data_IF_473677335155
#
_entry.id   IF_473677335155
#
_cell.length_a   1.000
_cell.length_b   1.000
_cell.length_c   1.000
_cell.angle_alpha   90.00
_cell.angle_beta   90.00
_cell.angle_gamma   90.00
#
_symmetry.space_group_name_H-M   'P 1'
#
loop_
_entity.id
_entity.type
_entity.pdbx_description
1 polymer ?
#
# COMPACT_ATOMS: atom_id res chain seq x y z
N UNK A 1 -1.63 -17.76 9.41
CA UNK A 1 -2.42 -17.83 8.14
C UNK A 1 -1.42 -16.76 7.36
N UNK A 2 -1.81 -17.53 6.24
CA UNK A 2 -1.01 -16.21 4.67
C UNK A 2 -1.65 -15.66 4.36
N UNK A 3 -1.65 -14.08 4.19
CA UNK A 3 -2.38 -13.44 3.23
C UNK A 3 -1.31 -12.61 2.52
N UNK A 4 -1.90 -12.18 0.89
CA UNK A 4 -1.20 -11.33 0.35
C UNK A 4 -1.18 -9.75 0.55
N UNK A 5 -1.98 -9.55 1.53
CA UNK A 5 -2.17 -8.11 1.69
C UNK A 5 -2.47 -8.49 3.72
N UNK A 6 -1.96 -7.21 4.13
CA UNK A 6 -2.16 -7.29 5.83
C UNK A 6 -3.46 -6.82 6.00
N UNK A 7 -4.70 -6.24 5.46
CA UNK A 7 -6.00 -5.90 5.63
C UNK A 7 -6.82 -7.33 5.54
N UNK A 8 -5.95 -8.40 4.77
CA UNK A 8 -6.72 -9.63 5.36
C UNK A 8 -6.97 -10.26 6.55
N UNK A 9 -5.71 -9.72 7.15
CA UNK A 9 -5.11 -10.47 8.64
C UNK A 9 -5.98 -9.55 9.51
N UNK A 10 -6.33 -7.79 9.63
CA UNK A 10 -6.98 -6.77 10.47
C UNK A 10 -8.18 -7.96 10.31
N UNK A 11 -8.70 -7.67 8.97
CA UNK A 11 -10.32 -8.17 8.88
C UNK A 11 -10.60 -9.50 9.83
N UNK A 12 -9.90 -10.53 10.31
CA UNK A 12 -10.24 -11.59 11.48
C UNK A 12 -9.54 -11.55 12.55
N UNK A 13 -8.95 -10.43 13.01
CA UNK A 13 -8.45 -9.86 14.12
C UNK A 13 -6.93 -10.49 14.55
N UNK A 14 -6.36 -10.97 13.14
CA UNK A 14 -5.36 -11.58 13.72
C UNK A 14 -3.87 -10.92 13.84
N UNK A 15 -3.12 -10.56 14.51
CA UNK A 15 -1.79 -10.34 14.22
C UNK A 15 -0.70 -10.43 13.13
N UNK A 16 -0.45 -9.04 13.08
CA UNK A 16 0.40 -9.34 11.78
C UNK A 16 1.93 -9.64 11.81
N UNK A 17 2.69 -10.85 11.88
CA UNK A 17 3.93 -10.87 12.59
C UNK A 17 5.10 -10.54 11.56
N UNK A 18 5.32 -11.02 10.24
CA UNK A 18 6.11 -10.38 9.14
C UNK A 18 5.95 -10.46 7.51
N UNK A 19 6.38 -10.02 7.04
CA UNK A 19 6.85 -10.00 5.78
C UNK A 19 7.70 -11.35 5.37
N UNK A 20 7.38 -12.09 3.83
CA UNK A 20 8.04 -13.20 3.19
C UNK A 20 9.23 -12.53 2.66
N UNK A 21 10.91 -12.94 2.89
CA UNK A 21 11.41 -12.26 2.59
C UNK A 21 11.44 -12.95 0.84
N UNK A 22 12.02 -11.92 -0.07
CA UNK A 22 12.18 -12.38 -1.55
C UNK A 22 13.03 -13.52 -1.64
N UNK A 23 12.60 -14.77 -1.75
CA UNK A 23 13.42 -16.01 -2.32
C UNK A 23 12.85 -17.03 -0.79
N UNK A 24 12.50 -16.38 -0.45
CA UNK A 24 12.40 -17.05 1.25
C UNK A 24 11.10 -18.33 1.17
N UNK A 25 11.45 -19.52 1.58
CA UNK A 25 10.54 -20.99 1.46
C UNK A 25 9.93 -20.93 2.93
N UNK A 26 9.06 -20.80 3.35
CA UNK A 26 8.39 -21.28 4.52
C UNK A 26 7.63 -22.29 4.52
N UNK A 27 7.75 -23.18 5.57
CA UNK A 27 6.96 -24.14 5.64
C UNK A 27 6.59 -24.24 6.61
N UNK A 28 4.57 -24.79 6.41
CA UNK A 28 4.10 -24.50 8.26
C UNK A 28 3.38 -26.13 8.18
N UNK A 29 3.97 -26.55 9.20
CA UNK A 29 3.22 -27.83 9.59
C UNK A 29 2.79 -27.88 10.83
N UNK A 30 1.97 -28.96 11.52
CA UNK A 30 1.56 -29.30 12.65
C UNK A 30 2.80 -28.64 14.07
N UNK A 31 4.07 -28.79 13.60
CA UNK A 31 4.97 -29.35 14.61
C UNK A 31 5.55 -27.46 14.77
N UNK A 32 5.10 -26.78 13.69
CA UNK A 32 5.43 -25.29 13.82
C UNK A 32 5.66 -24.97 12.64
N UNK A 33 6.26 -23.71 12.30
CA UNK A 33 6.74 -22.64 11.21
C UNK A 33 8.43 -22.85 10.96
N UNK A 34 8.97 -23.07 9.86
CA UNK A 34 10.13 -23.58 9.51
C UNK A 34 10.77 -22.28 8.23
N UNK A 35 11.50 -22.21 8.49
CA UNK A 35 12.28 -21.21 7.01
C UNK A 35 13.67 -21.57 6.30
N UNK A 36 13.29 -21.34 5.18
CA UNK A 36 14.66 -21.52 4.26
C UNK A 36 15.20 -20.26 3.50
N UNK A 37 16.17 -19.74 3.55
CA UNK A 37 16.58 -18.60 3.01
C UNK A 37 17.66 -18.99 1.86
N UNK A 38 17.88 -19.72 1.51
CA UNK A 38 18.85 -20.57 0.63
C UNK A 38 19.12 -19.29 -0.78
N UNK A 39 17.93 -19.19 -1.06
CA UNK A 39 17.61 -18.20 -2.18
C UNK A 39 16.65 -16.66 -2.10
N UNK A 40 17.15 -16.28 -0.59
CA UNK A 40 17.18 -15.08 -0.19
C UNK A 40 17.59 -14.13 -1.04
N UNK A 41 16.63 -12.84 -1.55
CA UNK A 41 18.18 -11.91 -1.82
C UNK A 41 18.03 -10.63 -1.07
N UNK A 42 18.76 -9.98 -0.94
CA UNK A 42 18.89 -8.29 -0.43
C UNK A 42 18.44 -7.57 -0.76
N UNK A 43 17.96 -7.50 -2.41
CA UNK A 43 17.36 -6.06 -2.61
C UNK A 43 15.89 -6.89 -3.10
N UNK A 44 15.02 -5.66 -1.87
CA UNK A 44 13.44 -5.88 -2.82
C UNK A 44 13.23 -5.51 -3.88
N UNK A 45 11.96 -5.39 -4.68
CA UNK A 45 11.63 -4.81 -5.72
C UNK A 45 9.76 -4.87 -5.91
N UNK A 46 9.80 -3.70 -5.81
CA UNK A 46 8.23 -3.41 -5.49
C UNK A 46 7.60 -3.01 -7.08
N UNK A 47 6.07 -3.70 -6.94
CA UNK A 47 5.18 -3.12 -8.42
C UNK A 47 4.62 -1.50 -7.62
N UNK A 48 5.04 -0.61 -8.84
CA UNK A 48 4.05 0.73 -8.10
C UNK A 48 2.54 0.45 -8.03
N UNK A 49 2.03 -0.52 -8.88
CA UNK A 49 0.64 -0.51 -9.10
C UNK A 49 -0.03 -1.30 -7.18
N UNK A 50 0.70 -1.85 -6.94
CA UNK A 50 0.27 -1.99 -5.51
C UNK A 50 -0.01 -0.23 -4.66
N UNK A 51 0.96 0.41 -5.02
CA UNK A 51 0.67 1.45 -4.27
C UNK A 51 -0.48 2.38 -5.15
N UNK A 52 -0.40 2.47 -6.25
CA UNK A 52 -1.56 3.18 -6.56
C UNK A 52 -2.59 3.06 -7.20
N UNK A 53 -3.01 1.39 -6.87
CA UNK A 53 -4.02 1.03 -7.63
C UNK A 53 -4.70 -0.22 -6.85
N UNK A 54 -3.96 -1.41 -6.94
CA UNK A 54 -4.61 -2.17 -6.80
C UNK A 54 -4.93 -2.63 -4.95
N UNK A 55 -3.55 -2.72 -4.20
CA UNK A 55 -3.57 -2.59 -2.89
C UNK A 55 -4.98 -1.94 -2.39
N UNK A 56 -5.55 -2.45 -1.19
CA UNK A 56 -6.29 -2.09 0.14
C UNK A 56 -6.11 -0.81 0.66
N UNK A 57 -7.17 0.80 0.82
CA UNK A 57 -6.36 1.26 1.28
C UNK A 57 -6.01 1.29 2.80
N UNK A 58 -6.45 0.05 3.19
CA UNK A 58 -6.04 -0.27 4.81
C UNK A 58 -5.19 -0.99 4.96
N UNK A 59 -4.46 -1.23 3.68
CA UNK A 59 -3.49 -2.37 4.00
C UNK A 59 -1.80 -1.13 4.14
N UNK A 60 -1.20 -1.81 4.87
CA UNK A 60 0.65 -1.90 4.60
C UNK A 60 1.10 -2.42 4.05
N UNK A 61 2.22 -1.90 3.06
CA UNK A 61 3.14 -2.76 2.54
C UNK A 61 4.52 -1.79 2.79
N UNK A 62 5.27 -3.18 3.29
CA UNK A 62 7.01 -2.73 3.67
C UNK A 62 6.66 -1.22 4.50
N UNK A 63 5.82 -1.70 6.03
CA UNK A 63 5.76 -0.27 6.62
C UNK A 63 5.14 1.35 6.36
N UNK A 64 4.71 1.14 4.98
CA UNK A 64 3.78 2.12 4.13
C UNK A 64 2.40 1.54 4.21
N UNK A 65 1.60 2.70 4.89
CA UNK A 65 0.10 2.35 4.71
C UNK A 65 -0.38 3.06 3.00
N UNK A 66 -0.92 2.15 2.71
CA UNK A 66 -1.90 2.52 1.27
C UNK A 66 -2.35 4.12 1.32
N UNK A 67 -3.09 4.19 2.16
CA UNK A 67 -4.07 5.34 2.25
C UNK A 67 -3.02 6.26 2.34
N UNK A 68 -1.82 6.53 3.13
CA UNK A 68 -1.23 7.75 3.13
C UNK A 68 0.06 8.02 1.81
N UNK A 69 0.31 6.63 1.44
CA UNK A 69 1.21 6.74 0.60
C UNK A 69 0.36 7.61 -1.27
N UNK A 70 -1.19 7.19 -1.37
CA UNK A 70 -2.14 8.10 -2.04
C UNK A 70 -2.09 9.43 -2.13
N UNK A 71 -2.73 10.12 -0.43
CA UNK A 71 -2.24 11.27 0.01
C UNK A 71 -1.23 11.66 -0.75
N UNK A 72 -0.03 11.28 -0.43
CA UNK A 72 1.13 12.32 -0.77
C UNK A 72 1.19 11.69 -2.36
N UNK A 73 1.11 11.12 -3.12
CA UNK A 73 1.38 11.20 -4.41
C UNK A 73 0.23 12.25 -5.05
N UNK A 74 -1.46 12.11 -4.17
CA UNK A 74 -1.98 13.47 -4.69
C UNK A 74 -1.40 15.00 -4.50
N UNK A 75 -0.58 15.11 -3.37
CA UNK A 75 0.12 15.84 -2.87
C UNK A 75 1.37 16.52 -3.70
N UNK A 76 1.91 15.46 -4.05
CA UNK A 76 3.11 15.65 -5.12
C UNK A 76 2.53 16.02 -6.52
N UNK A 77 1.39 15.72 -6.87
CA UNK A 77 0.39 16.29 -8.12
C UNK A 77 0.18 17.19 -8.27
N UNK A 78 -0.09 18.07 -7.26
CA UNK A 78 -0.67 19.26 -7.42
C UNK A 78 0.86 20.19 -7.14
N UNK A 79 1.53 19.96 -6.59
CA UNK A 79 2.87 20.57 -6.90
C UNK A 79 3.42 20.39 -7.92
N UNK A 80 3.59 19.37 -8.77
CA UNK A 80 4.38 19.40 -10.44
C UNK A 80 3.19 19.65 -11.56
N UNK A 81 1.96 19.60 -11.30
CA UNK A 81 0.71 20.05 -12.15
C UNK A 81 -0.26 20.30 -11.12
N UNK A 82 -0.05 22.13 -11.28
CA UNK A 82 -1.16 22.99 -10.97
C UNK A 82 -1.65 23.23 -11.94
N UNK A 83 -3.04 23.22 -11.40
CA UNK A 83 -4.36 23.85 -12.38
C UNK A 83 -4.99 24.51 -11.78
N UNK A 84 -5.89 25.72 -12.40
CA UNK A 84 -7.17 26.28 -12.61
C UNK A 84 -8.64 25.45 -12.74
N UNK A 85 -8.94 25.40 -11.04
CA UNK A 85 -10.24 24.19 -11.70
C UNK A 85 -10.98 24.68 -10.25
N UNK A 86 -12.30 24.28 -10.40
CA UNK A 86 -13.37 24.84 -9.12
C UNK A 86 -13.64 23.85 -8.04
N UNK A 87 -12.82 22.51 -8.38
CA UNK A 87 -13.61 21.47 -7.88
C UNK A 87 -12.49 19.62 -8.63
N UNK A 88 -12.45 19.25 -7.11
CA UNK A 88 -11.39 18.46 -7.52
C UNK A 88 -12.32 17.05 -7.34
N UNK A 89 -12.35 16.04 -7.95
CA UNK A 89 -13.07 15.04 -7.74
C UNK A 89 -12.28 13.41 -7.89
N UNK A 90 -12.51 12.52 -6.95
CA UNK A 90 -11.98 11.37 -6.94
C UNK A 90 -12.16 10.05 -7.80
N UNK A 91 -11.97 9.27 -8.47
CA UNK A 91 -12.30 8.55 -9.03
C UNK A 91 -12.44 6.98 -8.89
N UNK A 92 -13.78 6.58 -8.00
CA UNK A 92 -13.83 5.54 -6.81
C UNK A 92 -13.06 4.08 -7.61
N UNK A 93 -12.35 2.96 -6.56
CA UNK A 93 -11.97 4.10 -4.85
C UNK A 93 -10.63 4.27 -4.96
N UNK A 94 -9.80 3.45 -5.64
CA UNK A 94 -8.47 4.06 -5.31
C UNK A 94 -7.65 5.47 -5.97
N UNK A 95 -8.82 6.26 -6.79
CA UNK A 95 -8.19 7.83 -6.86
C UNK A 95 -8.80 8.80 -5.87
N UNK A 96 -9.67 7.99 -5.10
CA UNK A 96 -10.06 9.17 -3.65
C UNK A 96 -9.13 9.81 -3.09
N UNK A 97 -7.91 8.84 -2.57
CA UNK A 97 -7.01 9.31 -1.35
C UNK A 97 -6.16 10.11 -2.60
N UNK A 98 -5.62 10.07 -3.07
CA UNK A 98 -5.13 11.06 -4.27
C UNK A 98 -5.55 12.22 -4.47
N UNK A 99 -6.82 12.42 -5.00
CA UNK A 99 -7.86 13.18 -5.41
C UNK A 99 -8.21 14.33 -3.82
N UNK A 100 -7.99 13.96 -2.60
CA UNK A 100 -8.24 14.47 -1.74
C UNK A 100 -6.66 15.13 -1.10
N UNK A 101 -5.50 14.12 -1.71
CA UNK A 101 -4.02 14.62 -1.15
C UNK A 101 -4.15 16.49 -2.09
N UNK A 102 -4.27 15.90 -3.75
CA UNK A 102 -4.70 17.15 -4.19
C UNK A 102 -5.13 18.27 -4.32
N UNK A 103 -6.42 18.19 -3.49
CA UNK A 103 -7.40 19.08 -2.94
C UNK A 103 -6.98 20.15 -2.09
N UNK A 104 -6.22 19.39 -0.95
CA UNK A 104 -5.44 19.62 0.53
C UNK A 104 -4.33 20.05 0.27
N UNK A 105 -3.71 19.86 -1.26
CA UNK A 105 -2.51 20.47 -1.02
C UNK A 105 -2.71 21.87 -2.29
N UNK A 106 -3.41 21.57 -2.89
CA UNK A 106 -4.37 22.90 -4.27
C UNK A 106 -4.51 24.23 -3.61
N UNK A 107 -5.45 23.48 -2.45
CA UNK A 107 -6.45 24.74 -2.22
C UNK A 107 -7.96 24.65 -2.71
N UNK A 108 -7.81 23.96 -3.73
CA UNK A 108 -8.93 23.01 -4.57
C UNK A 108 -10.15 22.66 -4.05
N UNK A 109 -11.40 22.81 -3.83
CA UNK A 109 -12.08 22.03 -2.91
C UNK A 109 -12.49 20.67 -3.44
N UNK A 110 -12.69 19.81 -2.66
CA UNK A 110 -12.92 18.04 -3.04
C UNK A 110 -14.35 17.63 -3.03
#
# INVERSE_FOLDING_TARGET
MIASESCALSAIGAEFIRDIRPGEIVTITKDGITSNCQLCQEKRAHCIFEYIYFARLDSTIDGINIYDARIRAGAALAAAYPVDADLVVGVPDSGIPAAKGYSEASGIPF
#
